data_IF_445855932601
#
_entry.id   IF_445855932601
#
_cell.length_a   1.000
_cell.length_b   1.000
_cell.length_c   1.000
_cell.angle_alpha   90.00
_cell.angle_beta   90.00
_cell.angle_gamma   90.00
#
_symmetry.space_group_name_H-M   'P 1'
#
loop_
_entity.id
_entity.type
_entity.pdbx_description
1 polymer ?
#
# COMPACT_ATOMS: atom_id res chain seq x y z
N UNK A 1 7.20 -26.77 13.46
CA UNK A 1 5.90 -25.77 13.50
C UNK A 1 6.26 -24.78 12.74
N UNK A 2 6.36 -24.35 11.45
CA UNK A 2 6.09 -22.77 10.88
C UNK A 2 5.38 -22.15 11.66
N UNK A 3 5.89 -20.98 12.12
CA UNK A 3 5.42 -19.89 12.41
C UNK A 3 4.71 -19.06 11.07
N UNK A 4 3.29 -18.14 11.66
CA UNK A 4 2.97 -17.96 10.82
C UNK A 4 3.25 -16.40 9.92
N UNK A 5 4.20 -16.60 8.71
CA UNK A 5 4.61 -15.28 8.97
C UNK A 5 3.29 -14.16 8.48
N UNK A 6 3.79 -13.08 9.27
CA UNK A 6 3.31 -11.94 9.68
C UNK A 6 2.80 -11.61 8.26
N UNK A 7 1.17 -11.32 7.77
CA UNK A 7 0.69 -11.05 6.75
C UNK A 7 0.41 -9.48 6.62
N UNK A 8 0.78 -8.52 6.13
CA UNK A 8 1.06 -7.35 5.75
C UNK A 8 -0.72 -7.45 5.59
N UNK A 9 -1.31 -6.27 5.91
CA UNK A 9 -2.97 -5.87 5.45
C UNK A 9 -2.90 -4.33 5.28
N UNK A 10 -3.94 -4.40 4.10
CA UNK A 10 -3.70 -2.65 3.80
C UNK A 10 -5.47 -2.39 3.42
N UNK A 11 -6.16 -1.70 4.19
CA UNK A 11 -7.54 -1.00 3.19
C UNK A 11 -6.91 0.19 2.75
N UNK A 12 -8.01 0.02 1.51
CA UNK A 12 -7.62 1.10 0.51
C UNK A 12 -8.97 1.92 0.07
N UNK A 13 -9.17 2.63 0.61
CA UNK A 13 -10.33 3.95 0.17
C UNK A 13 -10.52 4.86 -0.86
N UNK A 14 -10.79 4.56 -1.80
CA UNK A 14 -10.57 5.86 -3.09
C UNK A 14 -11.96 6.87 -2.78
N UNK A 15 -11.78 7.68 -3.22
CA UNK A 15 -12.74 8.61 -2.79
C UNK A 15 -13.28 9.50 -4.03
N UNK A 16 -14.25 9.40 -4.99
CA UNK A 16 -14.54 9.82 -5.87
C UNK A 16 -14.18 11.35 -6.14
N UNK A 17 -13.94 11.94 -6.82
CA UNK A 17 -14.07 13.15 -7.16
C UNK A 17 -15.12 13.53 -7.89
N UNK A 18 -16.07 14.56 -7.53
CA UNK A 18 -17.29 15.02 -7.65
C UNK A 18 -16.62 15.94 -9.64
N UNK A 19 -17.20 15.79 -10.35
CA UNK A 19 -16.48 16.34 -12.06
C UNK A 19 -16.66 18.25 -11.84
N UNK A 20 -17.18 18.96 -10.70
CA UNK A 20 -16.60 20.20 -10.75
C UNK A 20 -15.33 20.54 -9.89
N UNK A 21 -14.33 19.77 -9.50
CA UNK A 21 -13.23 19.81 -8.36
C UNK A 21 -12.01 19.66 -9.50
N UNK A 22 -10.98 20.42 -9.43
CA UNK A 22 -9.95 20.24 -10.05
C UNK A 22 -8.95 19.45 -9.15
N UNK A 23 -9.87 18.63 -8.44
CA UNK A 23 -9.34 17.72 -7.32
C UNK A 23 -8.50 16.46 -7.69
N UNK A 24 -7.32 16.55 -7.66
CA UNK A 24 -6.56 15.09 -7.99
C UNK A 24 -6.97 13.60 -7.31
N UNK A 25 -7.70 12.40 -7.59
CA UNK A 25 -8.17 11.53 -7.04
C UNK A 25 -7.36 11.22 -5.74
N UNK A 26 -8.33 11.19 -4.45
CA UNK A 26 -7.99 10.86 -2.82
C UNK A 26 -7.69 9.86 -2.63
N UNK A 27 -6.71 8.87 -2.42
CA UNK A 27 -6.78 7.97 -2.04
C UNK A 27 -6.28 7.30 -0.34
N UNK A 28 -7.14 7.11 0.77
CA UNK A 28 -6.69 6.57 1.78
C UNK A 28 -6.38 4.85 2.01
N UNK A 29 -5.07 5.21 2.31
CA UNK A 29 -4.89 3.74 3.00
C UNK A 29 -4.30 3.59 4.46
N UNK A 30 -4.54 2.57 4.70
CA UNK A 30 -4.52 2.50 5.78
C UNK A 30 -3.41 1.10 6.23
N UNK A 31 -2.76 1.02 6.75
CA UNK A 31 -1.60 -0.41 7.45
C UNK A 31 -2.01 -0.47 8.84
N UNK A 32 -2.89 -1.71 8.78
CA UNK A 32 -3.69 -2.12 9.84
C UNK A 32 -2.58 -2.61 11.00
N UNK A 33 -1.56 -3.60 10.62
CA UNK A 33 -0.66 -3.74 11.62
C UNK A 33 0.11 -2.46 12.61
N UNK A 34 0.08 -1.35 12.00
CA UNK A 34 1.02 -0.30 12.58
C UNK A 34 -0.21 1.07 13.11
N UNK A 35 -1.58 0.41 12.84
CA UNK A 35 -2.80 1.46 12.62
C UNK A 35 -1.75 2.85 12.05
N UNK A 36 -1.66 2.77 10.90
CA UNK A 36 -0.95 3.88 10.13
C UNK A 36 -2.09 4.03 9.10
N UNK A 37 -1.75 5.36 8.76
CA UNK A 37 -3.02 6.12 7.93
C UNK A 37 -2.28 7.28 6.91
N UNK A 38 -2.48 7.10 5.46
CA UNK A 38 -1.91 7.93 4.37
C UNK A 38 -2.65 8.16 3.83
N UNK A 39 -2.27 9.55 3.03
CA UNK A 39 -3.42 9.64 1.69
C UNK A 39 -2.68 9.96 0.58
N UNK A 40 -2.81 9.51 -0.23
CA UNK A 40 -1.76 9.39 -1.48
C UNK A 40 -2.92 9.76 -2.65
N UNK A 41 -2.28 10.23 -3.49
CA UNK A 41 -2.71 11.05 -4.96
C UNK A 41 -2.79 10.80 -6.39
N UNK A 42 -1.78 9.39 -6.01
CA UNK A 42 -1.33 8.71 -7.70
C UNK A 42 -1.09 7.53 -7.67
N UNK A 43 -1.68 6.46 -8.51
CA UNK A 43 -1.03 5.05 -8.20
C UNK A 43 0.09 4.99 -8.06
N UNK A 44 1.28 5.75 -8.28
CA UNK A 44 2.35 5.55 -7.96
C UNK A 44 2.52 5.52 -6.47
N UNK A 45 2.72 6.81 -6.04
CA UNK A 45 2.50 6.51 -4.45
C UNK A 45 2.07 5.97 -3.37
N UNK A 46 0.85 5.53 -4.38
CA UNK A 46 0.16 4.14 -3.70
C UNK A 46 1.00 2.99 -3.72
N UNK A 47 1.70 2.26 -4.87
CA UNK A 47 2.52 1.12 -4.78
C UNK A 47 4.03 1.19 -3.97
N UNK A 48 4.14 2.44 -4.12
CA UNK A 48 5.70 2.98 -3.54
C UNK A 48 5.64 2.87 -1.69
N UNK A 49 4.30 3.40 -0.99
CA UNK A 49 3.78 3.13 0.18
C UNK A 49 3.66 1.69 0.84
N UNK A 50 3.28 0.80 0.08
CA UNK A 50 2.95 -0.23 -0.27
C UNK A 50 4.21 -1.13 -0.33
N UNK A 51 4.90 -1.26 -0.79
CA UNK A 51 6.48 -1.42 -1.23
C UNK A 51 7.15 -1.47 -0.15
N UNK A 52 7.20 -0.22 0.56
CA UNK A 52 7.78 0.33 2.10
C UNK A 52 7.56 -0.52 3.05
N UNK A 53 6.17 -1.10 3.61
CA UNK A 53 5.66 -1.59 4.46
C UNK A 53 5.70 -2.86 4.24
N UNK A 54 5.69 -3.31 3.41
CA UNK A 54 6.11 -5.04 2.54
C UNK A 54 7.51 -4.97 2.80
N UNK A 55 8.07 -4.42 2.74
CA UNK A 55 9.52 -4.79 1.88
C UNK A 55 9.83 -5.24 1.44
N UNK A 56 9.02 -5.18 0.55
CA UNK A 56 8.88 -5.59 -1.26
C UNK A 56 9.98 -5.25 -1.94
N UNK A 57 10.96 -6.11 -1.75
CA UNK A 57 12.40 -6.01 -2.39
C UNK A 57 13.85 -5.61 -1.87
N UNK A 58 13.22 -5.95 -0.29
CA UNK A 58 14.28 -6.10 0.43
C UNK A 58 15.21 -7.17 0.67
N UNK A 59 14.62 -8.22 -0.44
CA UNK A 59 14.97 -9.46 0.02
C UNK A 59 15.59 -10.51 -1.20
N UNK A 60 17.02 -10.19 -1.18
CA UNK A 60 17.74 -10.42 -2.56
C UNK A 60 17.88 -12.23 -3.02
N UNK A 61 16.73 -12.97 -1.96
CA UNK A 61 16.53 -14.30 -2.37
C UNK A 61 15.54 -14.61 -3.37
N UNK A 62 14.81 -13.53 -3.24
CA UNK A 62 13.13 -14.07 -3.62
C UNK A 62 12.54 -14.32 -5.55
N UNK A 63 14.08 -14.01 -6.14
CA UNK A 63 14.31 -13.66 -7.30
C UNK A 63 14.54 -14.86 -8.20
N UNK A 64 14.95 -16.39 -7.73
CA UNK A 64 15.44 -17.31 -8.54
C UNK A 64 15.15 -18.38 -8.02
N UNK A 65 13.69 -18.38 -8.36
CA UNK A 65 13.02 -19.80 -8.40
C UNK A 65 11.72 -19.37 -9.44
N UNK A 66 11.72 -18.94 -11.08
CA UNK A 66 10.61 -19.71 -12.10
C UNK A 66 11.30 -20.20 -12.75
#
# INVERSE_FOLDING_TARGET
>A
MEEPTAVSSFVLRIHPIKESESAKQRMKVTYVQENEEVFVYTFEELVRYLKEKTKWGSDPMRGQNI
#
